data_IF_658679379157
#
_entry.id   IF_658679379157
#
_cell.length_a   1.000
_cell.length_b   1.000
_cell.length_c   1.000
_cell.angle_alpha   90.00
_cell.angle_beta   90.00
_cell.angle_gamma   90.00
#
_symmetry.space_group_name_H-M   'P 1'
#
loop_
_entity.id
_entity.type
_entity.pdbx_description
1 polymer ?
#
# COMPACT_ATOMS: atom_id res chain seq x y z
N UNK A 1 -18.72 -12.52 21.06
CA UNK A 1 -17.42 -13.40 21.12
C UNK A 1 -16.22 -12.42 20.37
N UNK A 2 -15.32 -11.84 20.85
CA UNK A 2 -13.95 -10.55 20.50
C UNK A 2 -13.41 -11.71 19.38
N UNK A 3 -13.15 -11.52 18.44
CA UNK A 3 -12.39 -12.33 17.51
C UNK A 3 -11.05 -11.96 18.50
N UNK A 4 -9.59 -13.26 18.43
CA UNK A 4 -8.68 -13.45 18.91
C UNK A 4 -7.88 -12.64 17.95
N UNK A 5 -7.76 -11.40 18.15
CA UNK A 5 -6.51 -10.88 17.31
C UNK A 5 -5.46 -11.64 17.39
N UNK A 6 -4.83 -12.22 16.26
CA UNK A 6 -3.58 -13.29 16.34
C UNK A 6 -2.73 -11.40 16.10
N UNK A 7 -1.60 -11.87 16.96
CA UNK A 7 -0.44 -10.79 17.08
C UNK A 7 -0.15 -11.13 15.72
N UNK A 8 0.07 -10.26 14.60
CA UNK A 8 1.00 -10.51 13.78
C UNK A 8 2.58 -10.50 14.13
N UNK A 9 3.26 -11.30 13.91
CA UNK A 9 4.73 -11.24 14.08
C UNK A 9 5.38 -10.71 12.82
N UNK A 10 5.86 -9.33 12.84
CA UNK A 10 6.65 -8.83 12.05
C UNK A 10 7.92 -9.81 12.38
N UNK A 11 8.68 -10.18 11.05
CA UNK A 11 9.85 -11.02 11.94
C UNK A 11 11.45 -9.85 11.32
N UNK A 12 11.30 -9.32 10.11
CA UNK A 12 11.99 -8.40 8.71
C UNK A 12 11.93 -7.11 9.01
N UNK A 13 12.73 -6.16 8.90
CA UNK A 13 12.55 -4.99 8.23
C UNK A 13 11.50 -4.22 7.43
N UNK A 14 11.64 -5.40 6.59
CA UNK A 14 9.57 -4.64 5.41
C UNK A 14 8.81 -4.72 5.91
N UNK A 15 8.89 -6.21 6.60
CA UNK A 15 7.22 -6.26 7.36
C UNK A 15 6.69 -5.20 8.13
N UNK A 16 7.86 -4.90 8.73
CA UNK A 16 7.80 -3.80 10.27
C UNK A 16 7.71 -2.54 9.41
N UNK A 17 8.07 -1.96 8.13
CA UNK A 17 7.80 -0.61 7.67
C UNK A 17 7.03 -0.76 7.31
N UNK A 18 6.40 -1.59 5.99
CA UNK A 18 5.07 -1.98 5.65
C UNK A 18 3.84 -2.10 6.46
N UNK A 19 3.96 -2.51 7.86
CA UNK A 19 3.27 -2.47 9.48
C UNK A 19 3.04 -1.04 9.76
N UNK A 20 4.01 -0.07 10.17
CA UNK A 20 4.28 1.06 10.38
C UNK A 20 3.31 1.94 9.31
N UNK A 21 3.54 1.57 8.30
CA UNK A 21 2.80 2.88 6.93
C UNK A 21 1.28 1.99 7.10
N UNK A 22 0.94 0.82 7.45
CA UNK A 22 -0.60 0.76 7.49
C UNK A 22 -0.88 1.22 8.54
N UNK A 23 -0.32 1.54 10.17
CA UNK A 23 -0.88 1.74 11.26
C UNK A 23 -1.22 3.59 11.44
N UNK A 24 -0.17 3.98 10.32
CA UNK A 24 0.20 5.39 10.10
C UNK A 24 -1.03 5.69 9.31
N UNK A 25 -1.82 5.29 8.89
CA UNK A 25 -2.97 5.66 7.92
C UNK A 25 -3.87 5.90 8.33
N UNK A 26 -3.85 5.23 9.65
CA UNK A 26 -4.77 5.24 10.58
C UNK A 26 -5.52 6.63 11.07
N UNK A 27 -4.63 8.30 11.09
CA UNK A 27 -4.91 9.30 11.35
C UNK A 27 -5.49 9.87 9.77
N UNK A 28 -5.40 9.07 8.81
CA UNK A 28 -5.56 10.11 7.09
C UNK A 28 -7.23 9.10 7.31
N UNK A 29 -7.03 8.21 7.48
CA UNK A 29 -8.90 7.50 7.98
C UNK A 29 -9.44 7.88 8.94
N UNK A 30 -9.08 8.56 9.99
CA UNK A 30 -10.33 9.81 10.47
C UNK A 30 -10.21 10.77 9.82
N UNK A 31 -9.29 11.31 8.93
CA UNK A 31 -9.90 12.63 7.72
C UNK A 31 -11.33 12.18 6.68
N UNK A 32 -11.12 10.82 6.95
CA UNK A 32 -12.36 10.72 5.77
C UNK A 32 -13.18 10.14 6.46
N UNK A 33 -13.36 10.07 7.58
CA UNK A 33 -14.46 9.80 8.50
C UNK A 33 -15.17 11.86 8.57
N UNK A 34 -14.02 12.33 9.05
CA UNK A 34 -14.36 13.82 8.88
C UNK A 34 -15.01 14.34 8.28
N UNK A 35 -14.78 14.16 6.51
CA UNK A 35 -15.15 14.18 5.67
C UNK A 35 -16.27 13.57 5.22
N UNK A 36 -16.48 12.38 5.57
CA UNK A 36 -18.09 11.69 5.80
C UNK A 36 -18.66 12.37 6.16
N UNK A 37 -18.64 12.84 7.63
CA UNK A 37 -19.77 13.86 8.75
C UNK A 37 -20.05 15.05 8.37
N UNK A 38 -19.44 15.89 7.10
CA UNK A 38 -19.78 17.45 7.10
C UNK A 38 -20.67 17.16 5.69
N UNK A 39 -21.52 18.81 5.54
CA UNK A 39 -22.54 18.61 4.39
C UNK A 39 -21.18 18.97 3.07
N UNK A 40 -21.90 18.25 2.02
CA UNK A 40 -21.63 17.82 0.82
C UNK A 40 -21.85 18.72 -0.13
N UNK A 41 -21.25 19.31 -1.67
CA UNK A 41 -21.45 19.85 -2.72
C UNK A 41 -22.17 19.11 -3.24
N UNK A 42 -23.18 19.30 -4.42
CA UNK A 42 -23.76 18.37 -5.75
C UNK A 42 -22.42 18.33 -6.58
N UNK A 43 -21.00 19.21 -6.85
CA UNK A 43 -20.25 19.02 -7.48
C UNK A 43 -19.67 18.16 -6.85
N UNK A 44 -19.28 17.17 -7.70
CA UNK A 44 -18.72 15.63 -7.62
C UNK A 44 -17.03 15.83 -8.05
N UNK A 45 -17.04 16.91 -8.88
CA UNK A 45 -15.50 16.94 -9.21
C UNK A 45 -15.00 17.61 -8.40
N UNK A 46 -15.61 18.84 -7.13
CA UNK A 46 -14.95 19.47 -5.82
C UNK A 46 -14.53 18.41 -5.03
N UNK A 47 -15.91 17.67 -4.77
CA UNK A 47 -15.71 16.89 -3.50
C UNK A 47 -14.63 15.45 -3.81
N UNK A 48 -14.77 15.44 -4.83
CA UNK A 48 -13.66 14.39 -5.66
C UNK A 48 -12.30 14.59 -5.16
N UNK A 49 -11.44 16.22 -5.79
CA UNK A 49 -10.67 16.70 -5.47
C UNK A 49 -10.05 16.54 -3.72
N UNK A 50 -11.13 16.98 -3.02
CA UNK A 50 -11.21 16.76 -1.54
C UNK A 50 -10.76 15.81 -0.43
N UNK A 51 -11.17 14.72 -1.55
CA UNK A 51 -11.27 13.36 -1.12
C UNK A 51 -9.40 12.54 -1.53
N UNK A 52 -9.37 13.24 -2.27
CA UNK A 52 -7.53 12.90 -3.47
C UNK A 52 -6.76 13.99 -2.63
N UNK A 53 -7.00 15.06 -1.80
CA UNK A 53 -6.61 16.16 -1.12
C UNK A 53 -6.05 15.49 0.51
N UNK A 54 -6.90 14.17 0.81
CA UNK A 54 -6.63 13.28 2.22
C UNK A 54 -5.81 12.27 1.18
N UNK A 55 -6.22 11.42 0.54
CA UNK A 55 -5.32 10.42 0.03
C UNK A 55 -3.78 10.51 -0.65
N UNK A 56 -3.41 11.29 -1.26
CA UNK A 56 -2.18 11.59 -1.83
C UNK A 56 -1.15 12.11 -0.77
N UNK A 57 -1.70 13.01 0.08
CA UNK A 57 -0.52 12.89 1.56
C UNK A 57 -0.47 11.81 1.98
N UNK A 58 -1.28 10.89 2.39
CA UNK A 58 -1.14 9.68 3.00
C UNK A 58 0.08 8.63 2.19
N UNK A 59 -0.56 8.38 1.05
CA UNK A 59 0.17 7.81 0.09
C UNK A 59 1.95 8.61 -0.29
N UNK A 60 1.82 9.41 -0.32
CA UNK A 60 3.13 10.19 -0.20
C UNK A 60 3.84 9.93 1.22
N UNK A 61 3.53 9.89 1.83
CA UNK A 61 3.62 9.18 3.07
C UNK A 61 4.29 7.80 3.09
N UNK A 62 3.64 7.17 3.07
CA UNK A 62 3.98 5.62 2.94
C UNK A 62 5.12 5.30 1.54
N UNK A 63 5.15 6.82 0.78
CA UNK A 63 6.25 6.61 -0.11
C UNK A 63 7.57 6.48 0.58
N UNK A 64 7.73 8.11 1.70
CA UNK A 64 8.50 7.96 2.01
C UNK A 64 8.95 7.04 3.09
N UNK A 65 8.12 6.52 3.78
CA UNK A 65 8.51 5.20 4.65
C UNK A 65 9.35 4.26 4.25
N UNK A 66 8.90 4.07 2.97
CA UNK A 66 9.58 2.98 1.56
C UNK A 66 10.93 3.76 1.22
N UNK A 67 10.88 4.47 0.96
CA UNK A 67 12.46 5.00 0.70
C UNK A 67 13.20 5.12 1.67
N UNK A 68 12.82 5.65 2.90
CA UNK A 68 13.95 5.35 4.52
C UNK A 68 13.89 3.81 4.37
N UNK A 69 13.26 2.80 4.56
CA UNK A 69 13.79 1.08 4.43
C UNK A 69 14.99 1.39 3.20
N UNK A 70 14.56 1.61 1.78
CA UNK A 70 15.35 1.22 1.44
C UNK A 70 16.58 1.66 1.69
N UNK A 71 16.82 3.07 1.97
CA UNK A 71 18.12 3.59 2.48
C UNK A 71 18.96 2.79 3.73
N UNK A 72 18.09 2.20 4.73
CA UNK A 72 18.31 1.65 5.60
C UNK A 72 18.69 0.46 5.58
N UNK A 73 17.62 -0.45 5.26
CA UNK A 73 17.98 -2.05 4.46
C UNK A 73 19.55 -2.30 3.58
N UNK A 74 19.09 -0.90 2.56
CA UNK A 74 20.52 -1.42 1.10
C UNK A 74 21.03 -0.23 0.87
N UNK A 75 21.31 0.66 1.44
CA UNK A 75 22.18 1.92 1.07
C UNK A 75 21.81 2.40 0.35
N UNK A 76 20.78 2.76 -0.56
CA UNK A 76 20.42 3.54 -1.62
C UNK A 76 19.54 4.63 -1.16
N UNK A 77 19.99 6.20 -1.77
CA UNK A 77 19.19 7.00 -1.62
C UNK A 77 18.55 6.92 -2.65
N UNK A 78 17.05 7.40 -2.87
CA UNK A 78 15.98 7.69 -3.48
C UNK A 78 15.77 9.28 -3.19
N UNK A 79 16.34 9.76 -4.57
CA UNK A 79 15.98 11.17 -4.79
C UNK A 79 14.80 11.87 -5.95
N UNK A 80 14.35 10.69 -6.63
CA UNK A 80 13.92 11.04 -7.72
C UNK A 80 12.24 11.56 -7.32
N UNK A 81 11.46 11.98 -7.90
CA UNK A 81 9.93 12.55 -8.17
C UNK A 81 9.62 11.07 -8.35
N UNK A 82 8.25 11.30 -7.41
CA UNK A 82 7.42 9.80 -7.21
C UNK A 82 6.59 10.30 -8.67
N UNK A 83 6.91 8.66 -9.31
CA UNK A 83 5.98 8.14 -10.24
C UNK A 83 4.98 7.70 -9.67
N UNK A 84 3.76 8.27 -9.91
CA UNK A 84 2.43 7.38 -9.74
C UNK A 84 1.95 6.37 -10.50
N UNK A 85 2.21 6.52 -11.97
CA UNK A 85 2.23 5.60 -13.41
C UNK A 85 2.64 3.96 -12.66
N UNK A 86 3.97 4.45 -12.08
CA UNK A 86 4.89 3.36 -11.52
C UNK A 86 4.20 2.28 -10.29
N UNK A 87 4.37 3.19 -9.26
CA UNK A 87 4.10 2.47 -7.91
C UNK A 87 2.71 2.57 -7.23
N UNK A 88 1.52 2.49 -8.07
CA UNK A 88 0.26 2.36 -7.60
C UNK A 88 -0.20 1.49 -7.92
N UNK A 89 -1.53 0.59 -7.49
CA UNK A 89 -1.54 -0.91 -7.96
C UNK A 89 -2.30 -0.72 -9.28
N UNK A 90 -3.09 0.46 -9.55
CA UNK A 90 -3.76 0.92 -11.03
C UNK A 90 -3.15 1.83 -11.33
N UNK A 91 -3.24 2.30 -12.83
CA UNK A 91 -2.22 3.45 -13.10
C UNK A 91 -3.22 5.15 -12.27
N UNK A 92 -2.72 6.00 -12.59
CA UNK A 92 -2.74 7.28 -11.16
C UNK A 92 -4.23 7.63 -12.13
N UNK A 93 -4.59 7.47 -13.43
CA UNK A 93 -5.67 7.66 -13.77
C UNK A 93 -6.78 6.87 -13.66
N UNK A 94 -7.43 5.72 -13.59
CA UNK A 94 -7.41 4.75 -13.36
C UNK A 94 -7.86 4.97 -11.40
N UNK A 95 -7.09 4.98 -10.80
CA UNK A 95 -6.86 5.73 -9.36
C UNK A 95 -7.85 6.47 -9.02
N UNK A 96 -7.35 7.19 -9.87
CA UNK A 96 -8.31 8.96 -9.45
C UNK A 96 -9.96 8.70 -9.68
N UNK A 97 -10.10 7.77 -10.86
CA UNK A 97 -11.70 7.51 -11.27
C UNK A 97 -12.19 6.89 -10.12
N UNK A 98 -11.35 5.61 -9.61
CA UNK A 98 -12.00 4.69 -8.73
C UNK A 98 -12.52 5.80 -7.71
N UNK A 99 -11.47 6.67 -7.16
CA UNK A 99 -12.20 7.74 -6.04
C UNK A 99 -13.45 8.60 -6.45
N UNK A 100 -13.28 8.87 -7.75
CA UNK A 100 -14.40 9.86 -8.28
C UNK A 100 -15.72 9.02 -8.29
N UNK A 101 -15.36 7.54 -8.48
CA UNK A 101 -16.65 6.90 -8.61
C UNK A 101 -17.10 6.76 -7.31
N UNK A 102 -16.61 5.93 -6.28
CA UNK A 102 -16.70 6.06 -5.03
C UNK A 102 -17.55 7.31 -3.92
N UNK A 103 -16.85 8.28 -4.35
CA UNK A 103 -17.16 9.61 -4.02
C UNK A 103 -18.76 10.25 -4.74
N UNK A 104 -19.02 10.13 -6.20
CA UNK A 104 -20.31 10.22 -6.50
C UNK A 104 -21.20 8.79 -5.97
N UNK A 105 -20.87 7.81 -5.43
CA UNK A 105 -21.91 7.01 -5.24
C UNK A 105 -22.43 7.27 -3.60
N UNK A 106 -21.10 7.94 -3.21
CA UNK A 106 -21.42 8.61 -1.64
C UNK A 106 -22.30 9.92 -1.42
N UNK A 107 -22.00 10.71 -2.40
CA UNK A 107 -23.15 12.39 -2.27
C UNK A 107 -24.39 11.79 -3.03
N UNK A 108 -24.21 10.73 -3.68
CA UNK A 108 -26.02 9.88 -4.14
C UNK A 108 -26.67 9.20 -3.22
N UNK A 109 -26.67 8.35 -2.78
CA UNK A 109 -26.63 7.59 -1.64
C UNK A 109 -26.63 7.54 -0.22
N UNK A 110 -25.86 8.21 0.58
CA UNK A 110 -25.64 8.97 2.02
C UNK A 110 -24.68 7.89 2.54
N UNK A 111 -24.42 6.78 1.98
CA UNK A 111 -23.62 5.77 2.77
C UNK A 111 -22.39 6.04 3.15
N UNK A 112 -22.02 6.78 4.37
CA UNK A 112 -21.36 7.21 5.03
C UNK A 112 -19.66 5.79 5.64
N UNK A 113 -20.79 4.87 5.62
CA UNK A 113 -19.81 3.77 6.84
C UNK A 113 -19.58 2.80 5.44
N UNK A 114 -20.25 2.63 4.08
CA UNK A 114 -19.46 2.03 2.87
C UNK A 114 -18.16 2.73 2.23
N UNK A 115 -18.83 3.85 1.91
CA UNK A 115 -17.69 5.02 1.66
C UNK A 115 -16.15 5.20 2.29
N UNK A 116 -16.39 4.79 3.56
CA UNK A 116 -15.37 4.84 4.63
C UNK A 116 -14.49 3.90 4.80
N UNK A 117 -14.96 2.53 4.54
CA UNK A 117 -14.74 1.91 4.39
C UNK A 117 -13.86 1.26 2.72
N UNK A 118 -14.68 1.93 1.57
CA UNK A 118 -13.91 1.54 0.34
C UNK A 118 -12.91 2.46 0.19
N UNK A 119 -12.80 3.56 0.59
CA UNK A 119 -11.60 4.46 0.69
C UNK A 119 -10.27 3.58 1.20
N UNK A 120 -10.59 3.43 2.90
CA UNK A 120 -9.95 2.94 3.19
C UNK A 120 -8.75 1.64 2.90
N UNK A 121 -10.11 1.04 2.05
CA UNK A 121 -9.60 -0.56 1.51
C UNK A 121 -8.41 -0.35 0.38
N UNK A 122 -8.53 1.04 -0.35
CA UNK A 122 -8.09 1.48 -1.44
C UNK A 122 -6.38 2.25 -0.91
N UNK A 123 -6.91 3.13 0.26
CA UNK A 123 -5.53 3.38 0.91
C UNK A 123 -4.67 2.15 1.42
N UNK A 124 -5.07 1.02 1.94
CA UNK A 124 -4.23 0.05 2.33
C UNK A 124 -3.61 -0.91 0.91
N UNK A 125 -4.25 -0.98 0.06
CA UNK A 125 -3.79 -1.43 -1.05
C UNK A 125 -2.84 -0.43 -1.65
N UNK A 126 -2.67 0.55 -1.89
CA UNK A 126 -2.08 1.38 -2.67
C UNK A 126 -0.61 1.21 -1.88
N UNK A 127 -1.06 1.64 -0.39
CA UNK A 127 -0.08 1.43 0.92
C UNK A 127 0.76 0.28 -0.03
N UNK A 128 0.17 -0.59 -0.07
CA UNK A 128 1.02 -2.26 -0.13
C UNK A 128 1.88 -2.36 -1.41
N UNK A 129 0.85 -1.81 -2.70
CA UNK A 129 1.48 -1.63 -3.87
C UNK A 129 2.88 -0.35 -3.92
N UNK A 130 3.00 0.47 -3.29
CA UNK A 130 4.07 1.48 -3.32
C UNK A 130 5.11 1.02 -2.67
N UNK A 131 5.10 0.02 -1.38
CA UNK A 131 6.07 -0.72 -0.78
C UNK A 131 7.01 -1.44 -2.01
N UNK A 132 5.82 -2.29 -2.76
CA UNK A 132 6.05 -3.40 -3.62
C UNK A 132 6.75 -3.08 -4.78
N UNK A 133 6.24 -2.09 -5.64
CA UNK A 133 7.04 -1.48 -6.35
C UNK A 133 7.87 -0.50 -6.44
N UNK A 134 7.54 0.36 -5.39
CA UNK A 134 8.73 1.50 -4.99
C UNK A 134 9.48 0.48 -5.04
N UNK A 135 10.16 -0.42 -4.25
CA UNK A 135 11.05 -1.24 -3.90
C UNK A 135 11.74 -1.77 -5.45
N UNK A 136 10.98 -2.53 -5.83
CA UNK A 136 11.39 -3.30 -7.30
C UNK A 136 11.69 -1.85 -7.73
N UNK A 137 11.55 -1.20 -8.11
CA UNK A 137 11.95 -0.36 -8.91
C UNK A 137 13.33 0.51 -8.86
N UNK A 138 13.69 -0.01 -7.69
CA UNK A 138 14.99 0.70 -6.96
C UNK A 138 16.11 -0.36 -7.15
N UNK A 139 15.77 -1.96 -6.57
CA UNK A 139 16.27 -3.03 -6.41
C UNK A 139 16.22 -4.00 -7.21
N UNK A 140 15.43 -4.31 -8.73
CA UNK A 140 15.47 -4.92 -9.51
C UNK A 140 16.82 -5.48 -10.75
N UNK A 141 17.87 -3.86 -10.28
CA UNK A 141 19.08 -4.04 -11.35
C UNK A 141 19.89 -4.50 -10.60
N UNK A 142 20.29 -4.64 -9.37
CA UNK A 142 20.41 -4.71 -8.11
C UNK A 142 20.67 -5.96 -7.03
N UNK A 143 19.68 -6.20 -7.06
CA UNK A 143 19.86 -8.47 -6.82
C UNK A 143 19.15 -9.17 -7.46
N UNK A 144 19.04 -10.41 -7.19
CA UNK A 144 19.00 -11.49 -8.21
C UNK A 144 17.71 -12.27 -7.96
N UNK A 145 17.37 -12.35 -6.91
CA UNK A 145 15.96 -12.68 -6.46
C UNK A 145 15.42 -12.24 -5.39
N UNK A 146 14.03 -12.63 -5.32
CA UNK A 146 13.09 -11.80 -4.03
C UNK A 146 12.55 -13.14 -3.42
N UNK A 147 12.54 -12.65 -1.99
CA UNK A 147 11.31 -13.50 -1.22
C UNK A 147 10.14 -12.59 -0.76
N UNK A 148 9.03 -13.29 -1.47
CA UNK A 148 7.81 -13.02 -1.12
C UNK A 148 7.28 -13.59 0.07
N UNK A 149 7.02 -12.74 1.11
CA UNK A 149 6.57 -13.22 2.38
C UNK A 149 5.02 -12.42 2.48
N UNK A 150 4.22 -13.05 3.77
CA UNK A 150 2.78 -11.95 3.94
C UNK A 150 3.00 -12.32 5.82
N UNK A 151 2.33 -11.16 6.33
CA UNK A 151 2.05 -11.02 7.57
C UNK A 151 1.20 -12.05 8.24
N UNK A 152 0.33 -12.96 7.62
CA UNK A 152 -0.08 -13.99 8.08
C UNK A 152 0.57 -15.08 8.31
N UNK A 153 0.43 -15.89 9.15
CA UNK A 153 1.16 -17.18 9.49
C UNK A 153 0.27 -18.07 8.49
N UNK A 154 1.22 -19.28 7.74
CA UNK A 154 -0.22 -20.00 6.83
C UNK A 154 0.16 -18.85 5.44
N UNK A 155 0.40 -18.28 5.00
CA UNK A 155 0.21 -16.68 4.17
C UNK A 155 -1.09 -16.77 3.92
N UNK A 156 -1.91 -16.55 2.67
CA UNK A 156 -2.96 -15.51 2.28
C UNK A 156 -2.84 -16.84 1.03
N UNK A 157 -3.74 -17.62 0.95
CA UNK A 157 -4.24 -18.68 -0.14
C UNK A 157 -4.62 -18.38 -1.57
N UNK A 158 -4.08 -16.96 -1.68
CA UNK A 158 -4.22 -16.11 -2.91
C UNK A 158 -3.07 -15.92 -3.14
N UNK A 159 -2.14 -15.76 -2.41
CA UNK A 159 -1.00 -14.93 -2.32
C UNK A 159 -0.11 -16.47 -2.91
N UNK A 160 1.13 -16.02 -3.93
CA UNK A 160 2.68 -16.36 -4.22
C UNK A 160 3.60 -16.20 -2.79
N UNK A 161 4.13 -17.59 -2.23
CA UNK A 161 4.80 -17.12 -1.16
C UNK A 161 6.23 -17.91 -1.28
N UNK A 162 7.07 -17.36 -1.31
CA UNK A 162 8.61 -18.07 -1.50
C UNK A 162 9.85 -17.09 -2.46
N UNK A 163 10.81 -17.61 -2.75
CA UNK A 163 12.06 -17.30 -3.35
C UNK A 163 11.34 -17.41 -4.90
N UNK A 164 11.86 -16.27 -5.69
CA UNK A 164 11.57 -16.62 -7.02
C UNK A 164 12.76 -15.53 -7.51
N UNK A 165 13.54 -15.63 -8.65
CA UNK A 165 14.15 -14.71 -9.28
C UNK A 165 13.68 -13.92 -9.81
N UNK A 166 13.94 -12.32 -9.26
CA UNK A 166 13.84 -11.06 -9.61
C UNK A 166 12.81 -11.18 -11.52
N UNK A 167 13.19 -11.75 -12.43
CA UNK A 167 13.03 -11.75 -13.53
C UNK A 167 11.35 -12.66 -13.58
N UNK A 168 11.20 -13.35 -12.67
CA UNK A 168 9.65 -14.01 -12.77
C UNK A 168 9.25 -13.69 -11.86
N UNK A 169 9.10 -12.48 -11.22
CA UNK A 169 8.62 -11.94 -9.69
C UNK A 169 7.55 -11.23 -10.53
N UNK A 170 6.18 -11.73 -9.29
CA UNK A 170 5.37 -11.19 -9.58
C UNK A 170 4.97 -10.31 -8.64
N UNK A 171 4.75 -9.23 -8.80
CA UNK A 171 4.70 -8.45 -7.45
C UNK A 171 3.16 -7.80 -6.74
N UNK A 172 2.68 -7.98 -5.46
CA UNK A 172 2.08 -7.33 -4.47
C UNK A 172 1.58 -6.59 -4.69
N UNK A 173 0.28 -5.59 -4.27
CA UNK A 173 -1.13 -6.75 -3.89
C UNK A 173 -1.32 -7.33 -5.04
N UNK A 174 -1.65 -8.78 -5.09
CA UNK A 174 -2.20 -9.81 -5.55
C UNK A 174 -4.18 -9.93 -5.73
N UNK A 175 -4.70 -9.26 -4.52
CA UNK A 175 -5.45 -8.71 -4.35
C UNK A 175 -5.95 -7.33 -3.19
N UNK A 176 -6.90 -6.83 -3.08
CA UNK A 176 -7.60 -6.17 -2.24
C UNK A 176 -7.45 -6.73 -0.99
N UNK A 177 -6.56 -6.01 0.00
CA UNK A 177 -5.57 -6.53 1.57
C UNK A 177 -5.06 -7.54 1.41
N UNK A 178 -4.65 -7.30 0.42
CA UNK A 178 -2.96 -8.04 0.00
C UNK A 178 -2.00 -7.52 1.28
N UNK A 179 -1.46 -7.86 2.26
CA UNK A 179 -0.04 -7.42 3.04
C UNK A 179 1.42 -8.16 2.71
N UNK A 180 1.50 -9.00 1.49
CA UNK A 180 2.60 -9.22 1.19
C UNK A 180 3.75 -8.44 0.82
N UNK A 181 4.97 -8.39 1.60
CA UNK A 181 5.88 -7.68 1.39
C UNK A 181 6.73 -8.27 0.13
N UNK A 182 7.81 -7.94 -0.28
CA UNK A 182 8.98 -8.50 -1.35
C UNK A 182 10.03 -8.24 -0.42
N UNK A 183 11.21 -8.95 -0.09
CA UNK A 183 12.53 -8.68 0.52
C UNK A 183 13.48 -9.36 -1.11
N UNK A 184 14.16 -8.33 -0.99
CA UNK A 184 15.25 -8.38 -2.07
C UNK A 184 16.37 -8.80 -1.86
N UNK A 185 17.35 -9.61 -2.44
CA UNK A 185 18.81 -10.24 -2.40
C UNK A 185 19.91 -10.61 -3.18
N UNK A 186 20.74 -10.51 -3.48
CA UNK A 186 21.91 -11.12 -3.71
C UNK A 186 22.02 -12.28 -3.79
N UNK A 187 22.30 -13.77 -5.38
CA UNK A 187 22.56 -14.85 -5.08
C UNK A 187 23.39 -15.25 -3.91
N UNK A 188 23.41 -16.39 -3.11
CA UNK A 188 24.05 -16.82 -2.32
C UNK A 188 24.10 -15.94 -1.34
N UNK A 189 23.79 -14.82 -0.68
CA UNK A 189 23.88 -13.63 0.34
C UNK A 189 23.04 -14.66 1.58
N UNK A 190 22.35 -15.71 1.75
CA UNK A 190 21.04 -16.24 2.02
C UNK A 190 21.90 -16.69 3.20
N UNK A 191 22.39 -16.03 4.29
CA UNK A 191 22.00 -17.07 5.64
C UNK A 191 20.34 -17.20 5.98
N UNK A 192 20.34 -18.51 5.79
CA UNK A 192 18.77 -19.20 6.17
C UNK A 192 18.66 -18.75 8.33
N UNK A 193 18.05 -17.67 8.62
CA UNK A 193 17.90 -17.78 10.08
C UNK A 193 16.87 -17.87 10.59
#
# INVERSE_FOLDING_TARGET
>A
MVPLFVKKRYNTPEEKALSNAIEELDEDKDKLVEYAERPHSADIDLETKQVLGIMYPALTESYNLMCKLVKDEYDINISKKIDWDKILYEKQDEFEKIVKDHTKAFILFGDDNKFIRQMSLVLDTETVSIFNKGMYEELKDICDYAIVTGAVEGGCPKCFHGEVPIAELKLPPYHPRCECIVRYHEKGTEELV
#
